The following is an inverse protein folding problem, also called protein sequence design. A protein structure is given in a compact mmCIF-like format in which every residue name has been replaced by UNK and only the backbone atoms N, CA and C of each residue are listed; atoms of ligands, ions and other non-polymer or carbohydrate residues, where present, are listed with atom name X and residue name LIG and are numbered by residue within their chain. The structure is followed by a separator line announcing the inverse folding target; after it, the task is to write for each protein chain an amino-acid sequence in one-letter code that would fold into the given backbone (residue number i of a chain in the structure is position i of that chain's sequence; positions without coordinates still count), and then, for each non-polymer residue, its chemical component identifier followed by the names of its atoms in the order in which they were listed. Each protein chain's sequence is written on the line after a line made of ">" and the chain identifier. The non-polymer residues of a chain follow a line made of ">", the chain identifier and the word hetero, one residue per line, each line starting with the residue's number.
data_IF_525216948984
#
_entry.id   IF_525216948984
#
_cell.length_a   1.000
_cell.length_b   1.000
_cell.length_c   1.000
_cell.angle_alpha   90.00
_cell.angle_beta   90.00
_cell.angle_gamma   90.00
#
_symmetry.space_group_name_H-M   'P 1'
#
loop_
_entity.id
_entity.type
_entity.pdbx_description
1 polymer ?
#
# COMPACT_ATOMS: atom_id res chain seq x y z
N UNK A 1 -81.95 -1.39 -35.66
CA UNK A 1 -80.71 -0.86 -35.92
C UNK A 1 -80.13 -1.99 -36.15
N UNK A 2 -80.41 -2.54 -37.67
CA UNK A 2 -79.62 -3.66 -37.86
C UNK A 2 -78.49 -3.58 -38.49
N UNK A 3 -77.55 -4.55 -37.82
CA UNK A 3 -76.02 -4.02 -38.41
C UNK A 3 -75.79 -5.34 -39.28
N UNK A 4 -75.45 -4.71 -40.09
CA UNK A 4 -75.06 -5.95 -41.77
C UNK A 4 -73.90 -6.59 -41.33
N UNK A 5 -73.70 -7.64 -42.08
CA UNK A 5 -72.59 -8.46 -41.60
C UNK A 5 -70.85 -7.53 -41.83
N UNK A 6 -70.25 -8.28 -40.80
CA UNK A 6 -68.78 -7.66 -40.56
C UNK A 6 -68.13 -8.81 -41.17
N UNK A 7 -67.51 -7.91 -42.61
CA UNK A 7 -66.13 -8.81 -43.25
C UNK A 7 -65.02 -8.69 -42.23
N UNK A 8 -64.01 -9.66 -41.27
CA UNK A 8 -63.25 -9.04 -40.70
C UNK A 8 -62.22 -9.81 -41.69
N UNK A 9 -61.38 -9.11 -42.41
CA UNK A 9 -59.65 -9.22 -43.09
C UNK A 9 -58.88 -9.33 -41.76
N UNK A 10 -58.05 -10.48 -42.00
CA UNK A 10 -56.76 -10.90 -41.32
C UNK A 10 -55.71 -10.83 -42.25
N UNK A 11 -55.30 -9.53 -42.33
CA UNK A 11 -54.06 -9.53 -43.37
C UNK A 11 -52.97 -9.40 -42.63
N UNK A 12 -51.92 -10.67 -42.49
CA UNK A 12 -50.15 -10.55 -42.17
C UNK A 12 -49.84 -10.51 -42.85
N UNK A 13 -48.90 -8.75 -42.73
CA UNK A 13 -47.83 -8.28 -43.38
C UNK A 13 -46.57 -8.66 -42.98
N UNK A 14 -45.49 -9.19 -43.20
CA UNK A 14 -44.10 -9.29 -43.08
C UNK A 14 -43.64 -7.93 -42.95
N UNK A 15 -43.18 -7.43 -42.20
CA UNK A 15 -42.07 -6.41 -41.87
C UNK A 15 -41.22 -6.79 -42.87
N UNK A 16 -40.77 -6.30 -44.17
CA UNK A 16 -39.45 -6.14 -44.43
C UNK A 16 -38.20 -4.81 -43.67
N UNK A 17 -37.56 -4.91 -43.70
CA UNK A 17 -36.00 -4.11 -43.11
C UNK A 17 -36.52 -2.64 -44.08
N UNK A 18 -37.71 -1.48 -43.70
CA UNK A 18 -37.54 -0.46 -44.14
C UNK A 18 -37.94 0.81 -43.13
N UNK A 19 -37.09 1.22 -42.78
CA UNK A 19 -36.90 2.75 -42.46
C UNK A 19 -37.05 2.84 -40.87
N UNK A 20 -35.33 3.92 -40.54
CA UNK A 20 -34.97 4.26 -39.03
C UNK A 20 -36.08 5.07 -38.19
N UNK A 21 -37.52 4.27 -38.05
CA UNK A 21 -38.09 5.21 -37.01
C UNK A 21 -38.09 4.04 -36.21
N UNK A 22 -38.01 4.52 -34.83
CA UNK A 22 -38.59 4.07 -33.29
C UNK A 22 -39.60 3.69 -33.77
N UNK A 23 -41.07 4.29 -34.32
CA UNK A 23 -42.16 3.76 -34.49
C UNK A 23 -42.63 3.15 -35.68
N UNK A 24 -43.17 2.00 -35.63
CA UNK A 24 -43.78 1.11 -36.82
C UNK A 24 -45.18 1.45 -37.13
N UNK A 25 -46.19 2.41 -38.21
CA UNK A 25 -46.67 2.54 -38.34
C UNK A 25 -47.73 2.19 -39.04
N UNK A 26 -48.47 0.82 -38.79
CA UNK A 26 -49.57 0.25 -40.06
C UNK A 26 -51.10 1.12 -40.24
N UNK A 27 -51.36 1.39 -41.25
CA UNK A 27 -52.93 1.56 -41.44
C UNK A 27 -53.31 1.03 -42.95
N UNK A 28 -54.10 0.03 -42.73
CA UNK A 28 -55.07 -0.72 -43.94
C UNK A 28 -55.72 0.53 -44.61
N UNK A 29 -55.80 0.39 -45.51
CA UNK A 29 -57.53 0.65 -46.30
C UNK A 29 -58.30 -0.35 -46.75
N UNK A 30 -59.44 0.17 -46.73
CA UNK A 30 -60.28 -1.20 -48.11
C UNK A 30 -60.89 -0.06 -49.20
N UNK A 31 -61.14 -0.26 -50.25
CA UNK A 31 -62.42 0.29 -51.53
C UNK A 31 -63.00 -0.70 -51.74
N UNK A 32 -64.28 -0.02 -52.20
CA UNK A 32 -65.23 -0.41 -52.69
C UNK A 32 -66.01 0.39 -53.22
N UNK A 33 -66.87 0.40 -54.31
CA UNK A 33 -67.89 1.32 -55.22
C UNK A 33 -67.15 2.55 -55.51
N UNK A 34 -65.68 2.49 -55.67
CA UNK A 34 -64.71 3.37 -55.63
C UNK A 34 -64.96 4.15 -54.48
N UNK A 35 -64.93 3.98 -53.79
CA UNK A 35 -65.16 4.60 -52.08
C UNK A 35 -63.75 4.45 -51.34
N UNK A 36 -62.37 4.54 -50.82
CA UNK A 36 -61.65 4.27 -50.50
C UNK A 36 -61.97 4.89 -48.69
N UNK A 37 -61.70 3.63 -47.32
CA UNK A 37 -62.01 4.63 -45.84
C UNK A 37 -60.79 3.70 -45.31
N UNK A 38 -60.25 4.18 -45.01
CA UNK A 38 -58.75 3.94 -44.02
C UNK A 38 -59.37 3.12 -42.82
N UNK A 39 -58.43 2.19 -42.16
CA UNK A 39 -58.51 1.87 -40.71
C UNK A 39 -58.22 3.05 -39.90
N UNK A 40 -58.18 2.79 -38.27
CA UNK A 40 -57.25 3.29 -37.46
C UNK A 40 -56.26 2.56 -37.50
N UNK A 41 -55.11 3.85 -37.66
CA UNK A 41 -53.34 3.49 -37.70
C UNK A 41 -53.19 2.58 -36.71
N UNK A 42 -52.21 1.73 -36.49
CA UNK A 42 -51.79 1.42 -35.13
C UNK A 42 -50.18 1.41 -35.32
N UNK A 43 -49.28 1.41 -34.00
CA UNK A 43 -48.38 1.96 -33.96
C UNK A 43 -47.23 0.88 -32.73
N UNK A 44 -46.60 0.44 -33.54
CA UNK A 44 -45.40 -0.12 -32.73
C UNK A 44 -44.14 0.56 -32.38
N UNK A 45 -43.69 0.34 -31.15
CA UNK A 45 -42.26 1.53 -30.42
C UNK A 45 -41.40 -0.02 -30.94
N UNK A 46 -40.46 0.52 -31.54
CA UNK A 46 -39.26 -0.48 -31.36
C UNK A 46 -38.36 0.19 -30.67
N UNK A 47 -38.27 -0.48 -29.27
CA UNK A 47 -37.14 0.15 -28.56
C UNK A 47 -35.48 -0.78 -28.42
N UNK A 48 -34.84 0.38 -28.04
CA UNK A 48 -33.02 -0.32 -28.06
C UNK A 48 -32.69 -0.50 -26.67
N UNK A 49 -32.97 -2.04 -26.47
CA UNK A 49 -32.30 -2.79 -25.04
C UNK A 49 -31.22 -3.55 -24.92
N UNK A 50 -30.57 -3.37 -24.59
CA UNK A 50 -29.09 -3.80 -23.88
C UNK A 50 -29.19 -4.45 -22.75
N UNK A 51 -28.68 -5.30 -22.63
CA UNK A 51 -28.24 -5.93 -20.88
C UNK A 51 -27.25 -6.04 -21.19
N UNK A 52 -25.85 -5.88 -19.93
CA UNK A 52 -24.79 -6.34 -19.49
C UNK A 52 -24.37 -6.69 -18.43
N UNK A 53 -23.64 -7.95 -18.28
CA UNK A 53 -23.48 -7.86 -16.62
C UNK A 53 -21.92 -8.46 -17.28
N UNK A 54 -20.93 -8.12 -15.77
CA UNK A 54 -19.32 -8.79 -15.44
C UNK A 54 -19.22 -9.29 -14.24
N UNK A 55 -18.81 -10.30 -13.93
CA UNK A 55 -18.44 -11.44 -13.23
C UNK A 55 -17.50 -11.92 -13.12
N UNK A 56 -16.83 -12.19 -12.25
CA UNK A 56 -15.15 -12.72 -11.97
C UNK A 56 -15.26 -14.10 -10.81
N UNK A 57 -14.31 -15.07 -11.46
CA UNK A 57 -14.47 -16.56 -10.80
C UNK A 57 -14.69 -16.52 -9.41
N UNK A 58 -13.53 -15.43 -8.68
CA UNK A 58 -13.40 -15.40 -7.53
C UNK A 58 -13.39 -13.79 -7.16
N UNK A 59 -13.70 -13.44 -5.84
CA UNK A 59 -14.03 -12.04 -5.08
C UNK A 59 -12.70 -11.83 -3.77
N UNK A 60 -11.91 -12.64 -3.98
CA UNK A 60 -10.61 -12.31 -3.21
C UNK A 60 -9.52 -12.71 -3.63
N UNK A 61 -8.57 -12.51 -3.69
CA UNK A 61 -7.09 -12.96 -4.79
C UNK A 61 -5.50 -12.77 -4.34
N UNK A 62 -4.51 -13.08 -4.51
CA UNK A 62 -3.37 -12.34 -4.16
C UNK A 62 -2.62 -12.25 -5.60
N UNK A 63 -1.43 -11.28 -5.13
CA UNK A 63 -0.57 -11.04 -6.20
C UNK A 63 -0.06 -12.04 -6.98
N UNK A 64 0.10 -12.56 -8.03
CA UNK A 64 0.51 -13.74 -8.55
C UNK A 64 -0.69 -14.51 -9.11
N UNK A 65 -2.10 -14.33 -9.00
CA UNK A 65 -3.70 -14.99 -9.15
C UNK A 65 -3.89 -14.41 -10.32
N UNK A 66 -4.42 -15.76 -10.89
CA UNK A 66 -5.00 -15.75 -12.12
C UNK A 66 -6.50 -15.10 -12.26
N UNK A 67 -7.60 -14.09 -12.32
CA UNK A 67 -8.51 -13.85 -12.70
C UNK A 67 -9.13 -14.00 -13.68
N UNK A 68 -10.37 -14.80 -13.77
CA UNK A 68 -11.39 -15.02 -15.05
C UNK A 68 -12.78 -14.18 -14.92
N UNK A 69 -12.52 -13.17 -16.05
CA UNK A 69 -13.68 -12.41 -15.58
C UNK A 69 -14.75 -13.44 -17.13
N UNK A 70 -15.99 -13.49 -16.68
CA UNK A 70 -16.79 -13.40 -17.74
C UNK A 70 -17.97 -12.14 -17.94
N UNK A 71 -18.12 -11.64 -19.11
CA UNK A 71 -19.03 -10.73 -19.78
C UNK A 71 -20.14 -11.45 -20.58
N UNK A 72 -21.85 -10.96 -20.06
CA UNK A 72 -22.80 -11.35 -20.78
C UNK A 72 -23.37 -10.04 -21.26
N UNK A 73 -23.64 -10.25 -22.52
CA UNK A 73 -24.52 -9.63 -23.47
C UNK A 73 -25.84 -10.01 -23.63
N UNK A 74 -26.71 -9.64 -23.14
CA UNK A 74 -28.04 -9.55 -23.38
C UNK A 74 -28.83 -8.74 -24.36
N UNK A 75 -29.81 -9.22 -25.67
CA UNK A 75 -30.33 -8.30 -26.59
C UNK A 75 -32.13 -9.12 -26.33
N UNK A 76 -32.64 -8.29 -25.03
CA UNK A 76 -33.97 -8.71 -25.22
C UNK A 76 -35.20 -7.63 -25.99
N UNK A 77 -34.73 -7.10 -27.39
CA UNK A 77 -35.29 -6.35 -27.94
C UNK A 77 -35.50 -7.19 -29.03
N UNK A 78 -36.70 -6.08 -29.93
CA UNK A 78 -36.96 -6.68 -31.30
C UNK A 78 -36.03 -6.75 -32.62
N UNK A 79 -34.85 -5.75 -32.67
CA UNK A 79 -34.31 -6.14 -33.44
C UNK A 79 -32.54 -6.43 -33.33
N UNK A 80 -31.36 -6.61 -34.19
CA UNK A 80 -30.57 -6.75 -34.15
C UNK A 80 -29.62 -5.93 -33.42
N UNK A 81 -28.41 -6.28 -32.87
CA UNK A 81 -27.64 -5.00 -32.58
C UNK A 81 -25.99 -5.21 -32.80
N UNK A 82 -25.82 -4.39 -33.31
CA UNK A 82 -23.88 -4.20 -33.35
C UNK A 82 -23.52 -3.64 -32.00
N UNK A 83 -22.90 -4.27 -30.93
CA UNK A 83 -22.05 -3.87 -30.19
C UNK A 83 -20.52 -3.31 -30.24
N UNK A 84 -20.16 -2.49 -29.52
CA UNK A 84 -18.84 -2.33 -28.86
C UNK A 84 -18.66 -2.50 -28.02
N UNK A 85 -17.46 -3.34 -27.34
CA UNK A 85 -17.66 -3.48 -25.80
C UNK A 85 -15.59 -3.15 -25.75
N UNK A 86 -15.82 -2.47 -24.72
CA UNK A 86 -14.81 -1.93 -24.02
C UNK A 86 -14.70 -2.38 -22.50
N UNK A 87 -13.27 -2.91 -21.72
CA UNK A 87 -12.62 -3.19 -20.77
C UNK A 87 -11.70 -2.66 -20.21
N UNK A 88 -11.88 -1.75 -19.48
CA UNK A 88 -10.78 -1.21 -18.52
C UNK A 88 -10.40 -2.02 -17.36
N UNK A 89 -9.25 -2.97 -17.67
CA UNK A 89 -8.28 -3.57 -16.35
C UNK A 89 -8.29 -2.76 -15.33
N UNK A 90 -7.80 -2.94 -14.14
CA UNK A 90 -7.50 -2.11 -12.84
C UNK A 90 -6.59 -2.03 -13.08
N UNK A 91 -5.30 -1.00 -12.34
CA UNK A 91 -4.26 -0.46 -12.01
C UNK A 91 -3.74 -2.09 -11.13
N UNK A 92 -2.25 -2.59 -11.74
CA UNK A 92 -1.48 -3.48 -11.46
C UNK A 92 -2.31 -4.95 -11.65
N UNK A 93 -2.65 -5.12 -12.77
CA UNK A 93 -3.42 -6.12 -13.49
C UNK A 93 -2.48 -6.02 -14.60
N UNK A 94 -2.84 -7.29 -15.39
CA UNK A 94 -2.22 -7.13 -17.07
C UNK A 94 -3.13 -8.02 -17.38
N UNK A 95 -3.81 -8.19 -19.09
CA UNK A 95 -4.30 -9.34 -19.65
C UNK A 95 -3.32 -10.11 -20.15
N UNK A 96 -4.03 -11.64 -20.07
CA UNK A 96 -3.56 -12.51 -20.08
C UNK A 96 -3.48 -13.21 -21.64
N UNK A 97 -2.88 -12.84 -23.03
CA UNK A 97 -3.43 -13.15 -24.14
C UNK A 97 -3.80 -14.89 -24.56
N UNK A 98 -4.28 -15.21 -25.37
CA UNK A 98 -4.94 -16.05 -25.66
C UNK A 98 -6.03 -16.53 -24.89
N UNK A 99 -6.56 -16.07 -23.71
CA UNK A 99 -7.58 -16.45 -22.51
C UNK A 99 -8.74 -16.19 -22.86
N UNK A 100 -9.21 -15.13 -23.93
CA UNK A 100 -10.56 -14.77 -24.45
C UNK A 100 -11.08 -15.66 -25.47
N UNK A 101 -12.32 -15.60 -25.02
CA UNK A 101 -13.36 -16.90 -25.87
C UNK A 101 -14.81 -15.92 -25.88
N UNK A 102 -15.44 -15.95 -27.20
CA UNK A 102 -14.82 -16.74 -28.29
C UNK A 102 -14.23 -16.31 -29.15
N UNK A 103 -13.15 -14.24 -28.53
CA UNK A 103 -12.90 -13.68 -30.15
C UNK A 103 -11.46 -12.98 -28.85
N UNK A 104 -10.33 -12.77 -29.17
CA UNK A 104 -9.86 -12.05 -28.99
C UNK A 104 -9.53 -10.63 -28.91
N UNK A 105 -9.60 -10.04 -28.21
CA UNK A 105 -9.36 -8.33 -27.93
C UNK A 105 -8.64 -7.60 -28.60
N UNK A 106 -8.79 -6.82 -29.29
CA UNK A 106 -7.30 -5.36 -29.70
C UNK A 106 -7.31 -4.56 -28.68
N UNK A 107 -6.07 -4.54 -28.13
CA UNK A 107 -5.49 -3.38 -27.23
C UNK A 107 -5.53 -2.51 -27.21
N UNK A 108 -5.90 -1.32 -27.10
CA UNK A 108 -5.11 0.03 -26.75
C UNK A 108 -4.72 0.46 -25.46
N UNK A 109 -3.60 0.68 -25.30
CA UNK A 109 -2.95 0.65 -23.88
C UNK A 109 -3.38 -0.68 -23.14
N UNK A 110 -3.91 0.07 -21.61
CA UNK A 110 -4.22 -1.35 -20.99
C UNK A 110 -6.13 -1.64 -21.32
N UNK A 111 -6.64 -1.51 -22.51
CA UNK A 111 -7.93 -1.14 -23.02
C UNK A 111 -7.80 -2.48 -23.62
N UNK A 112 -8.98 -3.65 -23.54
CA UNK A 112 -9.74 -4.51 -23.89
C UNK A 112 -10.69 -3.99 -25.33
N UNK A 113 -10.76 -4.00 -26.56
CA UNK A 113 -12.00 -3.86 -27.46
C UNK A 113 -12.28 -5.04 -28.30
N UNK A 114 -13.43 -5.43 -27.97
CA UNK A 114 -14.12 -5.92 -29.16
C UNK A 114 -14.93 -5.32 -29.90
N UNK A 115 -15.04 -5.21 -31.33
CA UNK A 115 -15.74 -4.19 -31.92
C UNK A 115 -16.66 -5.37 -32.89
N UNK A 116 -18.37 -4.27 -33.44
CA UNK A 116 -18.96 -4.95 -34.20
C UNK A 116 -19.50 -6.39 -33.69
N UNK A 117 -19.61 -6.92 -32.42
CA UNK A 117 -20.26 -8.01 -32.10
C UNK A 117 -21.54 -7.85 -32.16
N UNK A 118 -22.20 -8.79 -32.57
CA UNK A 118 -23.77 -9.16 -33.68
C UNK A 118 -24.04 -9.61 -32.29
N UNK A 119 -25.10 -9.44 -32.15
CA UNK A 119 -26.62 -9.65 -31.04
C UNK A 119 -27.71 -9.95 -32.02
N UNK A 120 -28.24 -11.40 -32.18
CA UNK A 120 -29.51 -11.45 -32.87
C UNK A 120 -31.05 -11.08 -31.90
N UNK A 121 -31.61 -12.11 -32.47
CA UNK A 121 -33.30 -11.66 -31.58
C UNK A 121 -33.52 -12.90 -31.55
N UNK A 122 -34.22 -13.84 -30.35
CA UNK A 122 -34.91 -14.99 -30.06
C UNK A 122 -34.11 -15.82 -29.89
N UNK A 123 -34.43 -17.08 -29.53
CA UNK A 123 -33.64 -17.76 -28.27
C UNK A 123 -32.29 -17.92 -29.26
N UNK A 124 -30.96 -17.87 -28.66
CA UNK A 124 -29.81 -18.42 -28.58
C UNK A 124 -29.44 -17.29 -29.71
N UNK A 125 -29.39 -16.73 -30.15
CA UNK A 125 -29.17 -15.18 -31.08
C UNK A 125 -29.31 -14.34 -30.36
N UNK A 126 -30.13 -13.63 -29.21
CA UNK A 126 -29.94 -12.92 -28.14
C UNK A 126 -28.93 -12.81 -27.32
N UNK A 127 -27.82 -13.71 -27.23
CA UNK A 127 -27.03 -13.83 -26.02
C UNK A 127 -25.78 -13.87 -26.28
N UNK A 128 -24.80 -13.57 -26.06
CA UNK A 128 -23.26 -13.55 -25.94
C UNK A 128 -22.80 -13.29 -24.80
N UNK A 129 -21.65 -14.91 -24.50
CA UNK A 129 -20.76 -14.91 -23.29
C UNK A 129 -19.37 -14.41 -23.88
N UNK A 130 -18.91 -13.69 -23.52
CA UNK A 130 -17.29 -13.51 -23.50
C UNK A 130 -16.78 -13.50 -22.11
N UNK A 131 -15.23 -14.47 -22.48
CA UNK A 131 -14.33 -14.77 -20.78
C UNK A 131 -13.03 -14.32 -21.43
N UNK A 132 -12.25 -13.87 -20.47
CA UNK A 132 -11.10 -13.82 -20.53
C UNK A 132 -10.33 -13.59 -19.31
N UNK A 133 -9.04 -13.37 -19.05
CA UNK A 133 -8.85 -13.48 -18.13
C UNK A 133 -7.33 -12.24 -17.77
N UNK A 134 -7.47 -12.35 -16.53
CA UNK A 134 -6.33 -10.77 -16.24
C UNK A 134 -5.18 -11.57 -14.74
N UNK A 135 -4.31 -11.52 -15.29
CA UNK A 135 -2.94 -11.83 -13.98
C UNK A 135 -2.60 -11.01 -12.87
N UNK A 136 -2.88 -10.81 -11.68
CA UNK A 136 -2.53 -9.71 -10.94
C UNK A 136 -1.13 -9.39 -10.89
N UNK A 137 -0.53 -8.03 -11.13
CA UNK A 137 0.75 -8.10 -10.71
C UNK A 137 1.14 -7.62 -9.00
N UNK A 138 2.83 -6.97 -9.03
CA UNK A 138 3.27 -6.58 -7.51
C UNK A 138 2.68 -5.07 -7.91
N UNK A 139 2.13 -4.07 -6.50
CA UNK A 139 1.95 -3.15 -6.46
C UNK A 139 0.00 -2.94 -7.04
N UNK A 140 -0.47 -3.97 -7.26
CA UNK A 140 -1.93 -3.58 -7.28
C UNK A 140 -2.73 -3.37 -5.94
N UNK A 141 -3.40 -2.23 -6.10
CA UNK A 141 -4.35 -2.19 -4.70
C UNK A 141 -5.32 -2.82 -4.33
N UNK A 142 -5.10 -2.74 -2.94
CA UNK A 142 -6.07 -3.70 -2.15
C UNK A 142 -7.66 -3.84 -2.71
N UNK A 143 -8.06 -2.80 -3.64
CA UNK A 143 -9.47 -3.29 -4.05
C UNK A 143 -9.43 -3.37 -5.99
N UNK A 144 -9.53 -4.01 -6.40
CA UNK A 144 -9.69 -4.25 -8.24
C UNK A 144 -10.70 -4.50 -8.80
N UNK A 145 -11.31 -2.67 -9.57
CA UNK A 145 -12.57 -2.68 -9.58
C UNK A 145 -12.16 -2.62 -11.32
N UNK A 146 -13.01 -3.45 -11.71
CA UNK A 146 -12.52 -4.03 -13.06
C UNK A 146 -13.93 -3.43 -13.70
N UNK A 147 -14.20 -2.47 -14.70
CA UNK A 147 -15.17 -1.68 -15.43
C UNK A 147 -15.62 -2.13 -17.31
N UNK A 148 -16.61 -2.41 -17.14
CA UNK A 148 -16.64 -2.94 -18.91
C UNK A 148 -17.65 -2.16 -19.17
N UNK A 149 -17.66 -1.40 -20.40
CA UNK A 149 -18.83 -0.58 -21.23
C UNK A 149 -19.16 -1.50 -22.37
N UNK A 150 -20.34 -1.28 -22.40
CA UNK A 150 -20.91 -1.25 -24.05
C UNK A 150 -21.68 -0.29 -24.41
N UNK A 151 -21.58 0.01 -25.70
CA UNK A 151 -22.34 0.84 -26.92
C UNK A 151 -22.70 -0.10 -27.61
N UNK A 152 -24.17 -0.19 -27.75
CA UNK A 152 -25.12 -1.05 -28.82
C UNK A 152 -25.73 0.09 -29.89
N UNK A 153 -25.93 -0.07 -31.28
CA UNK A 153 -26.64 0.66 -32.37
C UNK A 153 -27.36 -0.62 -32.96
N UNK A 154 -28.37 -0.36 -33.62
CA UNK A 154 -29.30 -1.31 -34.18
C UNK A 154 -28.33 -1.44 -35.29
N UNK A 155 -28.43 -3.10 -35.91
CA UNK A 155 -27.48 -3.22 -37.11
C UNK A 155 -28.44 -2.50 -38.45
N UNK A 156 -27.39 -1.91 -38.98
CA UNK A 156 -27.96 -1.69 -40.85
C UNK A 156 -28.29 -0.18 -40.45
N UNK A 157 -28.45 0.63 -39.31
CA UNK A 157 -28.93 1.97 -39.00
C UNK A 157 -27.72 2.79 -38.25
N UNK A 158 -27.01 3.50 -39.37
CA UNK A 158 -25.62 4.24 -38.58
C UNK A 158 -26.10 5.19 -37.65
N UNK A 159 -25.59 5.67 -36.33
CA UNK A 159 -25.35 6.63 -35.34
C UNK A 159 -26.49 6.50 -34.64
N UNK A 160 -27.93 6.59 -35.28
CA UNK A 160 -29.20 7.08 -34.78
C UNK A 160 -29.90 7.01 -33.16
N UNK A 161 -29.30 6.02 -33.24
CA UNK A 161 -29.82 5.30 -31.80
C UNK A 161 -28.93 4.63 -30.88
N UNK A 162 -28.29 4.73 -30.09
CA UNK A 162 -27.04 4.15 -29.58
C UNK A 162 -27.53 3.96 -27.43
N UNK A 163 -26.94 2.70 -26.84
CA UNK A 163 -27.33 2.60 -25.81
C UNK A 163 -26.12 2.06 -25.24
N UNK A 164 -25.93 2.93 -24.20
CA UNK A 164 -24.40 2.91 -23.37
C UNK A 164 -24.69 2.59 -21.95
N UNK A 165 -23.93 1.11 -21.66
CA UNK A 165 -23.95 0.35 -20.54
C UNK A 165 -23.19 0.06 -19.86
N UNK A 166 -22.64 0.12 -18.49
CA UNK A 166 -21.33 -0.43 -17.90
C UNK A 166 -21.78 -1.21 -16.95
N UNK A 167 -21.17 -2.20 -16.36
CA UNK A 167 -20.99 -3.31 -15.68
C UNK A 167 -19.49 -3.26 -14.76
N UNK A 168 -19.68 -3.66 -13.60
CA UNK A 168 -18.19 -3.75 -12.54
C UNK A 168 -17.86 -4.82 -11.88
N UNK A 169 -17.07 -5.58 -11.95
CA UNK A 169 -16.40 -6.58 -10.67
C UNK A 169 -15.24 -5.97 -9.92
N UNK A 170 -15.78 -6.68 -8.27
CA UNK A 170 -15.03 -5.89 -7.76
C UNK A 170 -14.02 -7.05 -6.83
N UNK A 171 -13.06 -7.29 -6.87
CA UNK A 171 -12.10 -8.53 -6.51
C UNK A 171 -11.37 -7.49 -5.00
N UNK A 172 -11.07 -7.93 -4.01
CA UNK A 172 -10.02 -7.98 -2.70
C UNK A 172 -9.28 -8.21 -2.94
N UNK A 173 -7.77 -7.73 -2.70
CA UNK A 173 -6.88 -8.24 -2.61
C UNK A 173 -6.47 -8.79 -1.40
N UNK A 174 -6.15 -10.15 -0.82
CA UNK A 174 -5.43 -10.53 0.15
C UNK A 174 -3.91 -10.02 0.05
N UNK A 175 -3.55 -9.04 1.08
CA UNK A 175 -1.73 -8.85 0.97
C UNK A 175 -1.43 -9.97 1.18
N UNK A 176 -0.42 -10.61 0.64
CA UNK A 176 0.25 -12.40 0.91
C UNK A 176 0.58 -11.99 2.12
N UNK A 177 1.33 -12.91 2.86
CA UNK A 177 2.16 -13.21 4.24
C UNK A 177 3.50 -12.74 3.77
N UNK A 178 3.95 -12.58 2.49
CA UNK A 178 5.02 -12.00 2.15
C UNK A 178 5.33 -10.47 1.98
N UNK A 179 3.77 -9.89 2.00
CA UNK A 179 4.30 -8.36 2.18
C UNK A 179 4.29 -7.92 3.22
N UNK A 180 5.79 -7.16 3.44
CA UNK A 180 6.03 -6.88 5.00
C UNK A 180 5.51 -6.52 5.86
N UNK A 181 4.52 -6.30 6.70
CA UNK A 181 3.89 -5.19 7.59
C UNK A 181 4.57 -4.40 7.63
N UNK A 182 4.10 -3.04 7.41
CA UNK A 182 4.37 -1.66 7.73
C UNK A 182 4.97 -1.59 9.74
N UNK A 183 6.44 -1.31 9.65
CA UNK A 183 6.41 -1.34 11.22
C UNK A 183 7.33 -0.60 11.35
N UNK A 184 7.14 0.49 12.43
CA UNK A 184 7.93 1.46 12.90
C UNK A 184 8.59 0.61 14.08
N UNK A 185 9.85 0.82 14.28
CA UNK A 185 10.52 0.55 15.58
C UNK A 185 11.94 1.93 15.82
N UNK A 186 12.43 2.28 16.58
CA UNK A 186 13.35 3.32 17.16
C UNK A 186 13.61 3.12 17.87
N UNK A 187 14.49 3.45 19.10
CA UNK A 187 14.80 4.27 20.77
C UNK A 187 14.54 5.07 20.62
N UNK A 188 14.83 5.09 22.15
CA UNK A 188 15.03 6.73 23.10
C UNK A 188 15.82 6.56 23.69
N UNK A 189 17.17 7.87 24.17
CA UNK A 189 17.92 7.77 24.27
C UNK A 189 18.66 9.39 24.52
N UNK A 190 19.34 9.10 25.67
CA UNK A 190 20.53 10.29 25.90
C UNK A 190 21.48 10.11 24.99
N UNK A 191 21.55 11.66 23.90
CA UNK A 191 22.72 11.15 23.04
C UNK A 191 24.23 12.24 23.71
N UNK A 192 25.33 10.58 24.33
CA UNK A 192 26.48 11.57 25.09
C UNK A 192 27.53 12.38 24.52
N UNK A 193 27.71 11.53 23.00
CA UNK A 193 28.58 11.99 22.06
C UNK A 193 28.33 13.18 21.12
N UNK A 194 26.63 13.25 21.37
CA UNK A 194 26.15 14.21 19.68
C UNK A 194 26.06 13.72 18.59
N UNK A 195 26.33 12.50 18.49
CA UNK A 195 26.43 12.43 16.78
C UNK A 195 24.98 11.96 16.58
N UNK A 196 23.51 11.77 17.49
CA UNK A 196 22.52 11.55 16.85
C UNK A 196 22.02 9.95 16.50
N UNK A 197 23.07 9.38 16.99
CA UNK A 197 22.91 7.90 16.65
C UNK A 197 22.89 7.31 17.76
N UNK A 198 22.76 5.89 18.13
CA UNK A 198 22.42 5.42 18.94
C UNK A 198 23.91 3.91 19.47
N UNK A 199 24.92 4.58 19.91
CA UNK A 199 25.87 3.68 20.72
C UNK A 199 25.85 3.40 21.67
N UNK A 200 25.94 1.72 21.99
CA UNK A 200 25.83 1.12 23.10
C UNK A 200 27.08 1.32 23.29
N UNK A 201 26.77 1.37 25.30
CA UNK A 201 27.58 1.48 26.12
C UNK A 201 28.10 3.67 26.07
N UNK A 202 27.85 3.55 25.21
CA UNK A 202 28.07 5.34 25.43
C UNK A 202 27.05 5.84 25.53
N UNK A 203 25.69 5.56 25.09
CA UNK A 203 24.22 6.73 25.33
C UNK A 203 23.89 5.87 25.95
N UNK A 204 22.70 6.92 26.53
CA UNK A 204 21.77 5.86 27.86
C UNK A 204 20.72 5.98 27.64
N UNK A 205 20.06 4.45 27.40
CA UNK A 205 18.62 3.78 26.50
C UNK A 205 17.81 4.79 27.78
N UNK A 206 16.64 5.23 27.43
CA UNK A 206 15.44 6.39 28.40
C UNK A 206 14.81 4.69 28.17
N UNK A 207 14.04 4.15 28.99
CA UNK A 207 13.40 2.95 29.27
C UNK A 207 11.94 4.35 29.96
N UNK A 208 10.47 3.47 29.62
CA UNK A 208 9.30 4.18 30.01
C UNK A 208 8.87 5.41 29.59
N UNK A 209 9.75 5.92 28.18
CA UNK A 209 9.54 7.35 27.53
C UNK A 209 8.42 6.53 26.70
N UNK A 210 7.14 7.43 26.63
CA UNK A 210 5.88 7.36 26.07
C UNK A 210 5.81 8.13 24.21
N UNK A 211 5.90 6.99 23.26
CA UNK A 211 5.78 7.78 21.85
C UNK A 211 4.67 7.22 21.40
N UNK A 212 3.95 7.94 20.50
CA UNK A 212 2.60 8.48 20.02
C UNK A 212 2.98 8.73 18.58
N UNK A 213 1.83 8.46 18.32
CA UNK A 213 1.50 8.33 16.37
C UNK A 213 0.31 9.07 16.60
N UNK A 214 0.23 9.99 15.15
CA UNK A 214 -0.86 10.82 14.54
C UNK A 214 -2.40 9.83 15.09
N UNK A 215 -2.59 8.77 14.86
CA UNK A 215 -3.71 8.33 15.02
C UNK A 215 -4.12 7.75 16.49
N UNK A 216 -3.49 8.46 17.88
CA UNK A 216 -3.64 8.50 18.82
C UNK A 216 -3.08 6.62 19.65
N UNK A 217 -2.48 6.00 18.27
CA UNK A 217 -1.83 4.96 19.60
C UNK A 217 -0.24 5.10 19.84
N UNK A 218 -0.18 4.36 20.82
CA UNK A 218 1.03 4.64 22.12
C UNK A 218 1.61 3.57 22.62
N UNK A 219 3.18 3.80 22.70
CA UNK A 219 4.11 2.43 23.22
C UNK A 219 4.40 2.99 24.33
N UNK A 220 5.10 2.68 25.34
CA UNK A 220 6.15 2.73 26.20
C UNK A 220 7.68 2.30 26.15
N UNK A 221 8.65 3.18 25.74
CA UNK A 221 10.23 2.41 25.53
C UNK A 221 10.21 1.02 26.52
N UNK A 222 11.01 0.21 26.02
CA UNK A 222 11.56 -1.08 26.84
C UNK A 222 12.94 -0.62 27.59
N UNK A 223 13.82 -1.71 28.98
CA UNK A 223 14.64 -1.42 29.22
C UNK A 223 15.89 -0.88 28.82
N UNK A 224 15.85 -1.14 27.17
CA UNK A 224 16.80 -0.65 26.29
C UNK A 224 16.13 0.43 25.60
N UNK A 225 15.08 1.24 26.12
CA UNK A 225 14.79 2.15 25.47
C UNK A 225 13.98 2.27 23.93
N UNK A 226 13.68 0.85 23.63
CA UNK A 226 13.25 0.73 21.95
C UNK A 226 11.87 0.05 22.34
N UNK A 227 11.42 0.73 20.98
CA UNK A 227 9.74 0.89 20.67
C UNK A 227 9.23 -0.08 19.58
N UNK A 228 7.79 -0.29 19.23
CA UNK A 228 8.00 -0.91 18.13
C UNK A 228 6.26 -0.43 17.91
N UNK A 229 5.53 0.18 16.39
CA UNK A 229 4.45 -0.11 15.99
C UNK A 229 4.63 -0.92 15.18
N UNK A 230 3.47 -2.26 15.01
CA UNK A 230 3.40 -3.09 14.25
C UNK A 230 2.11 -2.99 13.18
N UNK A 231 2.09 -3.46 11.95
CA UNK A 231 0.94 -3.19 11.06
C UNK A 231 0.50 -2.25 10.76
N UNK A 232 0.95 -1.25 10.61
CA UNK A 232 1.06 0.08 10.39
C UNK A 232 0.16 -0.04 8.80
N UNK A 233 -0.93 1.27 8.53
CA UNK A 233 -0.80 1.73 6.94
C UNK A 233 0.24 1.92 6.63
N UNK A 234 0.81 1.50 5.32
CA UNK A 234 1.84 2.15 4.74
C UNK A 234 1.79 3.71 4.27
N UNK A 235 2.63 4.71 4.88
CA UNK A 235 2.60 6.02 4.07
C UNK A 235 2.96 6.91 5.09
N UNK A 236 2.60 8.48 5.16
CA UNK A 236 3.64 9.24 5.94
C UNK A 236 3.11 9.26 7.26
N UNK A 237 3.92 9.46 8.72
CA UNK A 237 3.28 9.48 9.88
C UNK A 237 4.03 10.79 10.27
N UNK A 238 3.18 11.14 11.23
CA UNK A 238 3.34 11.50 12.67
C UNK A 238 4.11 11.07 13.93
N UNK A 239 4.97 11.22 14.44
CA UNK A 239 5.58 10.39 15.54
C UNK A 239 5.79 11.32 16.12
N UNK A 240 5.60 10.76 18.03
CA UNK A 240 5.75 12.12 18.71
C UNK A 240 5.69 11.15 20.31
N UNK A 241 7.35 11.78 20.74
CA UNK A 241 7.52 11.35 21.97
C UNK A 241 7.17 12.41 23.00
N UNK A 242 6.17 11.76 24.12
CA UNK A 242 5.68 12.99 25.20
C UNK A 242 6.69 13.35 25.87
N UNK A 243 6.56 14.66 26.01
CA UNK A 243 7.85 15.69 26.57
C UNK A 243 7.57 15.31 28.33
N UNK A 244 6.68 14.89 29.25
CA UNK A 244 6.44 14.43 30.27
C UNK A 244 7.21 13.41 30.44
N UNK A 245 7.21 12.52 29.64
CA UNK A 245 7.92 11.20 29.77
C UNK A 245 9.49 10.53 29.80
N UNK A 246 9.48 12.16 28.89
CA UNK A 246 11.09 12.21 29.03
C UNK A 246 11.75 13.71 28.51
N UNK A 247 11.69 14.20 29.76
CA UNK A 247 11.85 15.62 30.21
C UNK A 247 13.20 15.97 29.65
N UNK A 248 13.66 15.76 28.66
CA UNK A 248 14.99 16.08 28.23
C UNK A 248 15.20 16.94 26.50
N UNK A 249 15.75 17.68 26.23
CA UNK A 249 15.97 18.05 24.68
C UNK A 249 16.01 17.63 23.82
N UNK A 250 15.38 17.28 22.89
CA UNK A 250 15.40 16.92 21.38
C UNK A 250 16.54 17.12 20.89
N UNK A 251 17.53 16.73 20.20
CA UNK A 251 18.58 16.81 19.17
C UNK A 251 17.57 17.22 17.83
N UNK A 252 18.32 18.42 17.12
CA UNK A 252 17.56 18.46 16.14
C UNK A 252 17.93 17.58 14.69
N UNK A 253 16.32 17.05 14.60
CA UNK A 253 16.44 15.89 13.72
C UNK A 253 15.50 16.74 11.97
N UNK A 254 16.36 16.29 11.14
CA UNK A 254 15.99 16.96 9.54
C UNK A 254 14.24 17.54 9.41
N UNK A 255 13.67 16.02 9.73
CA UNK A 255 12.37 15.94 9.51
C UNK A 255 11.56 16.55 10.95
N UNK A 256 12.02 17.16 11.78
CA UNK A 256 11.44 17.79 13.07
C UNK A 256 10.40 18.57 13.27
N UNK A 257 9.77 18.60 13.68
CA UNK A 257 8.45 19.73 13.87
C UNK A 257 8.63 20.44 15.52
N UNK A 258 8.78 22.06 15.04
CA UNK A 258 8.63 22.48 16.91
C UNK A 258 10.12 22.33 17.16
N UNK A 259 10.01 22.08 18.61
CA UNK A 259 10.95 21.40 19.50
C UNK A 259 11.77 20.14 19.14
N UNK A 260 11.14 19.64 18.38
CA UNK A 260 12.08 17.89 18.12
C UNK A 260 11.60 17.17 18.67
N UNK A 261 10.57 16.98 19.37
CA UNK A 261 9.84 15.79 20.24
C UNK A 261 8.75 15.51 19.21
N UNK A 262 8.55 15.37 18.01
CA UNK A 262 7.52 15.50 17.06
C UNK A 262 8.45 15.48 15.36
N UNK A 263 8.16 14.81 14.54
CA UNK A 263 8.48 15.05 13.30
C UNK A 263 7.86 14.11 12.20
N UNK A 264 8.16 13.41 11.13
CA UNK A 264 7.33 12.91 10.41
C UNK A 264 8.23 11.72 9.88
N UNK A 265 7.68 10.86 9.19
CA UNK A 265 8.37 9.38 9.25
C UNK A 265 7.83 8.16 7.97
N UNK A 266 7.79 8.16 6.86
CA UNK A 266 7.37 7.34 5.67
C UNK A 266 7.70 6.20 5.86
N UNK A 267 6.70 5.21 6.71
CA UNK A 267 6.20 4.05 7.18
C UNK A 267 6.23 3.31 5.63
N UNK A 268 7.13 2.31 5.34
CA UNK A 268 7.04 1.88 4.10
C UNK A 268 8.17 -0.20 4.73
N UNK A 269 7.39 -1.02 4.69
CA UNK A 269 8.06 -2.30 5.23
C UNK A 269 8.62 -2.09 6.73
N UNK A 270 9.82 -2.32 6.56
CA UNK A 270 10.72 -1.65 8.13
C UNK A 270 10.88 -1.09 8.14
N UNK A 271 10.45 0.35 9.44
CA UNK A 271 11.22 1.75 9.18
C UNK A 271 11.49 1.87 10.53
N UNK A 272 12.82 2.74 10.47
CA UNK A 272 13.73 2.74 12.09
C UNK A 272 13.29 4.65 12.41
N UNK A 273 13.14 4.72 13.13
CA UNK A 273 13.02 6.44 14.13
C UNK A 273 13.27 6.45 15.16
N UNK A 274 14.21 7.13 15.32
CA UNK A 274 14.52 7.09 16.43
C UNK A 274 14.78 8.49 17.49
N UNK A 275 14.58 8.68 18.92
CA UNK A 275 14.74 9.97 19.39
C UNK A 275 15.66 10.00 19.99
N UNK A 276 16.96 10.81 19.54
CA UNK A 276 18.41 11.41 20.52
C UNK A 276 17.62 12.02 21.04
N UNK A 277 18.15 12.29 22.45
CA UNK A 277 17.70 13.58 23.54
C UNK A 277 19.41 14.29 24.03
N UNK A 278 19.02 15.30 24.25
CA UNK A 278 20.03 16.04 25.03
C UNK A 278 20.56 15.37 26.06
N UNK A 279 21.88 15.39 26.47
CA UNK A 279 22.09 14.87 28.00
C UNK A 279 22.34 15.43 28.52
N UNK A 280 21.75 16.01 29.83
CA UNK A 280 21.50 16.83 30.88
C UNK A 280 22.90 17.60 31.40
N UNK A 281 23.37 18.77 30.70
CA UNK A 281 24.45 19.43 30.77
C UNK A 281 24.42 20.23 32.37
N UNK A 282 23.62 19.89 33.78
CA UNK A 282 22.92 21.00 34.10
C UNK A 282 23.32 20.40 35.86
N UNK A 283 23.99 18.74 36.05
CA UNK A 283 24.98 18.10 37.04
C UNK A 283 26.65 18.50 35.93
N UNK A 284 26.84 19.25 36.15
CA UNK A 284 28.69 19.46 36.12
C UNK A 284 29.13 19.12 37.15
N UNK A 285 29.40 18.09 37.60
CA UNK A 285 30.65 17.45 38.30
C UNK A 285 30.92 17.04 37.06
N UNK A 286 32.25 17.75 36.77
CA UNK A 286 33.18 18.14 35.74
C UNK A 286 33.50 16.44 35.35
N UNK A 287 32.75 16.43 33.52
CA UNK A 287 32.94 15.41 32.81
C UNK A 287 34.51 15.53 32.96
N UNK A 288 35.09 14.45 33.65
CA UNK A 288 36.80 13.92 34.30
C UNK A 288 37.28 13.13 33.08
N UNK A 289 37.77 13.59 32.52
CA UNK A 289 38.12 12.75 31.27
C UNK A 289 39.84 12.36 31.91
N UNK A 290 40.42 11.03 31.71
CA UNK A 290 41.68 10.54 31.35
C UNK A 290 42.01 10.04 29.96
N UNK A 291 42.96 10.43 29.42
CA UNK A 291 43.59 10.03 28.17
C UNK A 291 45.36 9.22 28.59
N UNK A 292 44.88 8.07 28.86
CA UNK A 292 45.98 7.18 27.98
C UNK A 292 46.43 6.68 27.09
N UNK A 293 47.99 7.29 26.54
CA UNK A 293 48.10 6.65 25.63
C UNK A 293 49.59 5.84 25.96
N UNK A 294 49.75 4.85 25.41
CA UNK A 294 50.86 3.61 25.40
C UNK A 294 50.95 2.76 24.07
N UNK A 295 52.26 3.02 23.79
CA UNK A 295 52.43 2.67 22.22
C UNK A 295 51.23 3.14 21.06
N UNK A 296 50.85 2.09 20.36
CA UNK A 296 50.18 2.53 19.38
C UNK A 296 48.83 2.04 20.22
N UNK A 297 48.71 1.99 21.43
CA UNK A 297 47.63 1.96 22.16
C UNK A 297 46.89 3.68 22.81
N UNK A 298 45.84 3.78 22.25
CA UNK A 298 45.02 5.18 23.07
C UNK A 298 43.80 4.26 23.63
N UNK A 299 43.59 5.25 25.36
CA UNK A 299 42.83 4.63 26.02
C UNK A 299 42.13 6.25 26.47
N UNK A 300 40.82 5.99 26.21
CA UNK A 300 39.99 7.67 26.91
C UNK A 300 38.70 7.09 27.82
N UNK A 301 38.89 7.17 28.51
CA UNK A 301 38.34 7.10 29.81
C UNK A 301 36.88 8.38 30.01
N UNK A 302 36.02 8.40 30.45
CA UNK A 302 34.80 9.24 30.21
C UNK A 302 34.00 8.94 31.54
N UNK A 303 33.64 9.51 32.71
CA UNK A 303 32.36 9.27 33.58
C UNK A 303 30.87 10.05 33.19
N UNK A 304 30.31 9.58 32.59
CA UNK A 304 28.73 9.86 32.10
C UNK A 304 27.88 9.68 33.67
N UNK A 305 27.66 11.34 34.01
CA UNK A 305 26.46 10.99 35.39
C UNK A 305 25.29 10.13 34.79
N UNK A 306 24.74 8.92 35.47
CA UNK A 306 23.64 7.95 35.74
C UNK A 306 22.80 8.73 37.27
N UNK A 307 21.09 9.04 36.76
CA UNK A 307 20.39 8.78 37.88
C UNK A 307 20.73 8.34 39.30
N UNK A 308 21.05 6.95 39.12
CA UNK A 308 21.62 6.40 40.17
C UNK A 308 23.42 6.03 40.23
N UNK A 309 23.91 7.04 39.60
CA UNK A 309 25.16 7.09 40.07
C UNK A 309 26.14 7.64 38.77
N UNK A 310 27.21 6.82 37.99
CA UNK A 310 28.28 7.22 36.96
C UNK A 310 28.12 6.08 36.29
N UNK A 311 28.49 6.20 35.07
CA UNK A 311 28.72 4.84 33.86
C UNK A 311 30.25 4.88 33.71
N UNK A 312 31.26 4.71 33.77
CA UNK A 312 32.34 4.56 33.19
C UNK A 312 32.25 4.17 32.22
N UNK A 313 33.22 4.79 30.97
CA UNK A 313 33.01 4.82 29.93
C UNK A 313 34.57 4.63 28.93
N UNK A 314 35.29 3.53 28.75
CA UNK A 314 36.68 3.39 28.11
C UNK A 314 36.63 2.84 26.95
N UNK A 315 36.97 4.20 25.96
CA UNK A 315 37.33 4.10 24.41
C UNK A 315 38.57 3.59 24.25
N UNK A 316 38.88 2.16 23.87
CA UNK A 316 40.45 1.84 23.50
C UNK A 316 40.25 2.08 21.80
N UNK A 317 40.98 2.33 21.18
CA UNK A 317 41.71 2.66 20.04
C UNK A 317 43.55 2.16 19.51
N UNK A 318 43.43 0.92 18.85
CA UNK A 318 44.57 0.81 18.12
C UNK A 318 44.87 0.77 16.66
N UNK A 319 45.97 0.76 16.22
CA UNK A 319 46.29 1.25 14.85
C UNK A 319 46.74 -0.60 14.60
N UNK A 320 47.18 -0.82 15.63
CA UNK A 320 48.75 -2.35 15.56
C UNK A 320 47.37 -3.32 16.11
N UNK A 321 47.92 -4.37 16.12
CA UNK A 321 47.38 -5.69 16.48
C UNK A 321 48.22 -5.64 18.17
N UNK A 322 47.30 -5.80 18.74
CA UNK A 322 47.91 -5.98 20.60
C UNK A 322 47.51 -7.31 21.22
N UNK A 323 48.90 -8.20 21.38
CA UNK A 323 48.50 -9.80 21.98
C UNK A 323 48.16 -9.62 24.02
N UNK A 324 47.51 -10.52 24.13
CA UNK A 324 47.50 -11.02 25.27
C UNK A 324 47.36 -9.27 26.36
N UNK A 325 46.72 -8.34 25.54
CA UNK A 325 46.09 -7.26 26.41
C UNK A 325 45.09 -7.15 27.59
N UNK A 326 45.93 -6.61 28.41
CA UNK A 326 44.98 -6.41 29.69
C UNK A 326 44.55 -5.04 30.19
N UNK A 327 43.86 -4.39 29.92
CA UNK A 327 43.04 -3.51 30.58
C UNK A 327 42.83 -3.43 32.32
N UNK A 328 43.25 -2.63 32.68
CA UNK A 328 42.71 -2.76 34.56
C UNK A 328 42.40 -1.63 34.57
N UNK A 329 41.12 -1.02 35.50
CA UNK A 329 40.64 0.17 36.00
C UNK A 329 40.46 0.19 37.46
N UNK A 330 41.15 1.03 38.01
CA UNK A 330 40.88 0.94 39.65
C UNK A 330 39.52 1.71 40.07
N UNK A 331 39.18 0.76 40.90
CA UNK A 331 37.70 1.40 41.52
C UNK A 331 37.77 2.33 42.58
N UNK A 332 37.02 2.96 42.53
CA UNK A 332 37.08 4.45 43.80
C UNK A 332 36.43 3.73 45.10
N UNK A 333 36.20 2.93 45.63
CA UNK A 333 36.00 2.10 46.52
C UNK A 333 36.65 0.95 47.22
N UNK A 334 37.78 0.73 46.01
CA UNK A 334 38.88 -0.19 46.44
C UNK A 334 38.58 -1.39 44.95
N UNK A 335 39.43 -2.07 44.71
CA UNK A 335 39.54 -3.33 43.93
C UNK A 335 39.89 -2.81 42.60
N UNK A 336 39.48 -3.30 41.32
CA UNK A 336 39.72 -3.16 39.93
C UNK A 336 38.48 -4.15 39.16
N UNK A 337 38.19 -3.11 37.94
CA UNK A 337 37.93 -3.69 36.71
C UNK A 337 38.78 -4.20 35.72
N UNK A 338 38.81 -5.25 35.36
CA UNK A 338 40.24 -6.01 34.73
C UNK A 338 39.67 -6.82 33.18
N UNK A 339 39.60 -5.74 31.92
CA UNK A 339 39.42 -6.20 31.11
C UNK A 339 40.69 -7.00 29.99
N UNK A 340 40.36 -8.04 29.53
CA UNK A 340 41.30 -8.79 29.15
C UNK A 340 40.67 -9.36 27.33
N UNK A 341 41.81 -9.27 26.41
CA UNK A 341 41.90 -8.96 24.93
C UNK A 341 42.96 -10.41 24.68
N UNK A 342 42.75 -11.23 24.06
CA UNK A 342 43.80 -12.40 23.44
C UNK A 342 44.53 -11.76 22.31
N UNK A 343 43.73 -11.23 21.61
CA UNK A 343 44.28 -9.65 20.24
C UNK A 343 43.32 -8.92 20.24
N UNK A 344 43.84 -7.47 20.73
CA UNK A 344 42.95 -6.53 20.04
C UNK A 344 43.58 -5.53 19.08
N UNK A 345 42.82 -4.95 18.24
CA UNK A 345 42.82 -4.42 17.25
C UNK A 345 41.65 -3.03 16.91
N UNK A 346 41.61 -1.74 16.32
CA UNK A 346 40.73 -1.23 16.01
C UNK A 346 39.86 -0.63 17.57
N UNK A 347 38.90 -0.09 17.24
CA UNK A 347 38.32 0.24 18.04
C UNK A 347 37.15 -0.13 19.03
N UNK A 348 37.35 0.08 20.72
CA UNK A 348 36.31 -0.42 20.97
C UNK A 348 36.11 0.15 22.44
N UNK A 349 34.29 -0.06 22.79
CA UNK A 349 33.91 1.07 23.92
C UNK A 349 33.54 -0.29 25.26
N UNK A 350 34.05 -0.22 26.53
CA UNK A 350 33.85 -0.82 27.39
C UNK A 350 33.25 -0.15 28.07
N UNK A 351 32.19 -0.48 29.14
CA UNK A 351 31.43 0.54 30.18
C UNK A 351 31.08 -0.21 31.22
N UNK A 352 30.71 0.38 32.43
CA UNK A 352 30.28 0.02 33.60
C UNK A 352 30.02 0.86 34.85
N UNK A 353 28.68 0.51 35.17
CA UNK A 353 28.03 1.14 36.30
C UNK A 353 28.64 0.88 37.81
N UNK A 354 28.92 2.54 38.48
CA UNK A 354 29.37 2.58 39.85
C UNK A 354 27.96 3.88 40.55
N UNK A 355 27.94 3.64 41.53
CA UNK A 355 27.05 4.60 42.37
C UNK A 355 27.87 5.88 42.86
N UNK A 356 29.05 6.07 42.20
CA UNK A 356 29.84 7.15 42.12
C UNK A 356 31.18 7.29 42.34
N UNK A 357 31.92 8.41 42.67
CA UNK A 357 33.45 8.01 42.88
C UNK A 357 34.34 8.82 42.00
N UNK A 358 35.86 9.10 42.53
CA UNK A 358 36.61 9.92 42.11
C UNK A 358 37.48 9.57 40.39
N UNK A 359 37.60 9.95 39.49
CA UNK A 359 38.43 9.09 38.49
C UNK A 359 39.45 8.76 39.07
N UNK A 360 39.62 7.60 38.75
CA UNK A 360 40.72 6.73 38.63
C UNK A 360 41.53 6.74 37.31
N UNK A 361 43.23 6.34 37.18
CA UNK A 361 43.62 6.58 35.91
C UNK A 361 43.59 4.98 35.68
N UNK A 362 43.01 4.57 34.23
CA UNK A 362 42.93 3.09 33.83
C UNK A 362 44.66 2.62 33.62
N UNK A 363 44.55 1.65 33.88
CA UNK A 363 46.42 0.42 33.48
C UNK A 363 46.12 -0.04 32.65
N UNK A 364 47.33 -0.34 32.04
CA UNK A 364 47.25 -1.03 30.56
C UNK A 364 48.88 -1.93 30.45
N UNK A 365 48.49 -3.62 29.94
CA UNK A 365 49.56 -4.28 29.43
C UNK A 365 49.15 -5.27 28.63
N UNK A 366 50.38 -5.35 27.84
CA UNK A 366 50.19 -6.38 26.71
C UNK A 366 51.51 -7.01 26.42
N UNK A 367 51.51 -7.89 25.93
CA UNK A 367 53.02 -8.79 25.23
C UNK A 367 53.30 -8.43 23.83
N UNK A 368 54.57 -7.76 23.94
CA UNK A 368 55.16 -7.34 22.54
C UNK A 368 55.56 -8.62 21.78
N UNK A 369 55.44 -9.07 20.66
CA UNK A 369 56.16 -9.84 19.81
C UNK A 369 57.68 -10.28 20.02
#
# INVERSE_FOLDING_TARGET
>A
MRIGPFLILIFSLGVGPAWGQAVIRNQATAQADGQTRPSNPVETRVSLSLLLSKEVDRKEASVGDRLVYTLTLVNPGQAPLLVDLEDQPPAGTRYVPGTAAPAEPSLEGNKLRWQGLRLGVGPGQDRLVLSYALQVLPGAPERLVNIATATAAREGQGAQARAVLSATAVVKLQQGVFAPPHNLLGRVFLDADRDGRYTAGLDVPLPGARVLLSNGLQTLTDGEGRYSFRNLVGGLWEVMLEPASAPFRPLPHPEALGDGYRHRVRVEGLTTSDFPLEYPAGLARAQRETTLEFGPLKVEKKLLPLPGGVRVVLVLRSAETLTDLTLTDPLPEGGERVFRFEQFQGETTLTYDLPGGPLTDPQVRWRYP
#
